data_IF_787431326690
#
_entry.id   IF_787431326690
#
_cell.length_a   1.000
_cell.length_b   1.000
_cell.length_c   1.000
_cell.angle_alpha   90.00
_cell.angle_beta   90.00
_cell.angle_gamma   90.00
#
_symmetry.space_group_name_H-M   'P 1'
#
loop_
_entity.id
_entity.type
_entity.pdbx_description
1 polymer ?
#
# COMPACT_ATOMS: atom_id res chain seq x y z
N UNK A 1 -3.80 -52.55 54.86
CA UNK A 1 -3.44 -54.00 53.55
C UNK A 1 -3.04 -52.40 52.46
N UNK A 2 -1.93 -53.26 51.74
CA UNK A 2 -0.94 -52.43 51.55
C UNK A 2 -0.34 -51.62 50.48
N UNK A 3 0.92 -51.45 50.38
CA UNK A 3 2.00 -51.50 49.05
C UNK A 3 1.40 -49.61 48.28
N UNK A 4 2.51 -48.73 48.35
CA UNK A 4 4.00 -48.88 48.20
C UNK A 4 5.07 -49.24 46.81
N UNK A 5 4.71 -48.17 46.46
CA UNK A 5 6.19 -47.52 45.24
C UNK A 5 6.09 -47.14 44.28
N UNK A 6 7.11 -46.06 43.51
CA UNK A 6 6.92 -45.15 43.06
C UNK A 6 7.09 -44.67 41.34
N UNK A 7 7.54 -44.53 40.86
CA UNK A 7 8.04 -44.22 39.17
C UNK A 7 7.41 -42.77 38.28
N UNK A 8 8.35 -42.48 37.72
CA UNK A 8 9.70 -41.50 37.50
C UNK A 8 9.46 -40.16 36.58
N UNK A 9 10.52 -39.35 37.35
CA UNK A 9 10.94 -38.01 36.84
C UNK A 9 11.51 -38.42 35.17
N UNK A 10 10.50 -38.41 33.95
CA UNK A 10 11.38 -38.11 32.85
C UNK A 10 11.83 -36.73 32.72
N UNK A 11 13.67 -36.48 32.87
CA UNK A 11 14.28 -35.63 32.63
C UNK A 11 14.23 -35.49 30.69
N UNK A 12 13.81 -34.49 30.45
CA UNK A 12 14.02 -33.85 29.17
C UNK A 12 16.06 -33.49 28.88
N UNK A 13 16.16 -34.06 28.15
CA UNK A 13 17.99 -33.71 27.97
C UNK A 13 18.04 -32.69 27.31
N UNK A 14 18.78 -31.32 26.78
CA UNK A 14 19.32 -30.39 26.74
C UNK A 14 20.06 -30.92 25.95
N UNK A 15 20.48 -30.84 24.73
CA UNK A 15 21.66 -31.21 23.67
C UNK A 15 22.08 -29.60 23.44
N UNK A 16 23.18 -29.21 24.04
CA UNK A 16 24.00 -27.85 23.60
C UNK A 16 24.92 -28.78 22.41
N UNK A 17 24.89 -28.20 21.52
CA UNK A 17 26.07 -27.76 19.94
C UNK A 17 26.60 -26.88 19.98
N UNK A 18 27.58 -26.62 20.89
CA UNK A 18 28.72 -25.83 21.07
C UNK A 18 29.77 -26.52 19.90
N UNK A 19 30.20 -25.77 18.95
CA UNK A 19 31.55 -25.22 18.63
C UNK A 19 31.72 -24.15 17.39
N UNK A 20 32.85 -23.74 18.08
CA UNK A 20 33.62 -22.46 17.22
C UNK A 20 34.36 -23.11 16.33
N UNK A 21 34.81 -22.40 15.38
CA UNK A 21 35.97 -22.17 15.11
C UNK A 21 36.25 -20.72 13.39
N UNK A 22 36.19 -19.73 14.28
CA UNK A 22 37.71 -19.05 13.61
C UNK A 22 38.30 -19.23 12.75
N UNK A 23 38.70 -18.22 11.61
CA UNK A 23 39.69 -17.77 10.95
C UNK A 23 39.41 -16.53 10.57
N UNK A 24 40.07 -15.82 10.68
CA UNK A 24 40.48 -14.09 9.98
C UNK A 24 41.32 -14.13 8.65
N UNK A 25 41.17 -13.54 7.95
CA UNK A 25 42.09 -13.37 6.86
C UNK A 25 41.73 -11.47 6.40
N UNK A 26 42.95 -10.71 6.87
CA UNK A 26 42.76 -9.81 7.01
C UNK A 26 43.44 -8.87 5.14
N UNK A 27 43.52 -7.60 4.77
CA UNK A 27 44.00 -7.02 3.64
C UNK A 27 43.19 -7.33 2.40
N UNK A 28 42.66 -6.52 1.71
CA UNK A 28 44.02 -4.98 1.17
C UNK A 28 42.73 -4.16 0.94
N UNK A 29 43.09 -2.71 1.42
CA UNK A 29 42.83 -1.47 0.84
C UNK A 29 43.64 -1.48 -0.54
N UNK A 30 42.77 -0.71 -1.80
CA UNK A 30 43.49 -0.05 -2.71
C UNK A 30 42.84 1.35 -3.24
N UNK A 31 43.12 2.46 -3.15
CA UNK A 31 43.02 3.39 -3.38
C UNK A 31 42.81 3.90 -4.62
N UNK A 32 42.25 4.97 -5.56
CA UNK A 32 42.73 5.52 -6.73
C UNK A 32 44.05 5.39 -7.28
N UNK A 33 43.65 5.78 -8.73
CA UNK A 33 44.03 7.23 -9.56
C UNK A 33 42.82 7.65 -10.64
N UNK A 34 42.84 8.99 -10.40
CA UNK A 34 42.15 9.85 -10.96
C UNK A 34 43.10 10.52 -12.97
N UNK A 35 43.22 10.25 -14.09
CA UNK A 35 44.08 11.88 -14.18
C UNK A 35 42.98 12.37 -15.37
N UNK A 36 43.53 14.23 -14.67
CA UNK A 36 43.96 14.78 -15.69
C UNK A 36 43.08 15.35 -16.92
N UNK A 37 41.67 16.14 -16.95
CA UNK A 37 42.14 17.50 -17.58
C UNK A 37 42.60 17.67 -18.47
N UNK A 38 41.77 18.60 -19.89
CA UNK A 38 42.46 18.68 -20.66
C UNK A 38 40.78 19.59 -21.60
N UNK A 39 40.66 20.90 -21.57
CA UNK A 39 40.76 22.25 -22.16
C UNK A 39 39.72 22.29 -23.35
N UNK A 40 39.13 23.47 -23.11
CA UNK A 40 38.15 23.95 -24.21
C UNK A 40 38.99 24.36 -25.62
N UNK A 41 37.82 24.11 -26.74
CA UNK A 41 38.05 25.23 -26.97
C UNK A 41 36.92 25.31 -28.44
N UNK A 42 35.93 26.33 -28.77
CA UNK A 42 34.48 26.08 -29.95
C UNK A 42 34.89 26.46 -31.47
N UNK A 43 34.53 26.25 -32.69
CA UNK A 43 34.51 26.47 -33.58
C UNK A 43 33.10 26.30 -34.75
N UNK A 44 32.36 27.62 -34.70
CA UNK A 44 31.91 27.97 -36.07
C UNK A 44 30.36 26.99 -36.90
N UNK A 45 29.17 27.34 -37.26
CA UNK A 45 28.96 28.00 -37.95
C UNK A 45 29.00 26.69 -39.12
N UNK A 46 27.35 26.42 -39.55
CA UNK A 46 27.16 26.57 -40.48
C UNK A 46 25.36 26.60 -40.57
N UNK A 47 24.51 27.60 -41.60
CA UNK A 47 23.35 27.67 -42.01
C UNK A 47 22.92 26.84 -42.73
N UNK A 48 21.64 26.41 -42.61
CA UNK A 48 21.02 26.19 -44.10
C UNK A 48 19.65 26.88 -43.48
N UNK A 49 19.01 27.67 -44.41
CA UNK A 49 17.69 28.13 -44.43
C UNK A 49 17.04 26.89 -46.00
N UNK A 50 15.80 26.41 -45.84
CA UNK A 50 15.04 26.54 -47.23
C UNK A 50 13.24 26.51 -46.41
N UNK A 51 12.81 27.36 -47.12
CA UNK A 51 10.92 27.44 -47.01
C UNK A 51 10.39 26.35 -47.38
N UNK A 52 8.88 25.97 -46.84
CA UNK A 52 7.85 26.86 -47.07
C UNK A 52 6.65 26.40 -46.04
N UNK A 53 5.87 27.16 -46.13
CA UNK A 53 4.28 26.74 -46.03
C UNK A 53 3.30 25.84 -45.20
N UNK A 54 2.88 26.19 -44.12
CA UNK A 54 1.26 26.16 -44.19
C UNK A 54 0.77 24.99 -44.09
N UNK A 55 0.33 24.66 -42.62
CA UNK A 55 -1.67 24.12 -42.32
C UNK A 55 -1.48 24.70 -40.89
N UNK A 56 -2.17 25.39 -40.77
CA UNK A 56 -2.85 25.43 -39.62
C UNK A 56 -4.03 24.30 -39.36
N UNK A 57 -3.53 23.75 -38.05
CA UNK A 57 -4.81 23.31 -37.24
C UNK A 57 -4.49 23.69 -35.51
N UNK A 58 -5.54 24.20 -35.04
CA UNK A 58 -5.70 24.74 -33.96
C UNK A 58 -5.09 23.60 -32.93
N UNK A 59 -3.85 23.44 -32.71
CA UNK A 59 -3.84 22.72 -31.28
C UNK A 59 -4.28 23.70 -29.91
N UNK A 60 -5.58 22.90 -29.39
CA UNK A 60 -5.80 23.45 -28.31
C UNK A 60 -4.86 23.12 -27.14
N UNK A 61 -3.96 23.77 -26.95
CA UNK A 61 -3.23 23.89 -25.89
C UNK A 61 -3.97 24.65 -24.98
N UNK A 62 -4.37 23.83 -23.72
CA UNK A 62 -5.49 24.08 -22.85
C UNK A 62 -5.06 22.65 -22.30
N UNK A 63 -4.16 22.23 -21.32
CA UNK A 63 -4.53 23.03 -19.74
C UNK A 63 -3.01 22.52 -19.25
N UNK A 64 -2.22 23.45 -17.92
CA UNK A 64 -1.50 23.07 -17.39
C UNK A 64 -2.07 21.56 -16.25
N UNK A 65 -1.26 20.64 -17.00
CA UNK A 65 -1.06 19.14 -16.15
C UNK A 65 -1.40 18.81 -14.79
N UNK A 66 -2.30 18.93 -14.59
CA UNK A 66 -2.65 18.73 -12.95
C UNK A 66 -1.55 17.00 -12.80
N UNK A 67 -0.64 17.08 -11.65
CA UNK A 67 -0.20 15.96 -11.92
C UNK A 67 -1.04 14.75 -11.72
N UNK A 68 -0.63 13.39 -12.76
CA UNK A 68 -1.91 13.05 -13.11
C UNK A 68 -1.95 11.78 -11.99
N UNK A 69 -3.45 11.82 -10.94
CA UNK A 69 -3.54 11.18 -9.69
C UNK A 69 -4.71 9.72 -10.10
N UNK A 70 -4.82 9.12 -8.99
CA UNK A 70 -5.23 7.93 -9.77
C UNK A 70 -6.95 7.85 -9.67
N UNK A 71 -7.27 9.00 -9.05
CA UNK A 71 -8.79 10.11 -9.48
C UNK A 71 -8.90 10.00 -10.44
N UNK A 72 -7.74 10.85 -11.57
CA UNK A 72 -8.31 10.95 -12.65
C UNK A 72 -8.23 10.42 -13.99
N UNK A 73 -7.85 8.62 -13.57
CA UNK A 73 -8.68 7.75 -14.66
C UNK A 73 -10.20 7.37 -14.44
N UNK A 74 -10.62 7.87 -13.32
CA UNK A 74 -12.25 7.63 -13.27
C UNK A 74 -12.98 9.05 -13.17
N UNK A 75 -13.15 9.42 -14.15
CA UNK A 75 -13.65 11.06 -14.15
C UNK A 75 -15.33 10.84 -14.22
N UNK A 76 -15.94 9.55 -14.47
CA UNK A 76 -17.35 9.24 -14.67
C UNK A 76 -17.70 8.99 -13.22
N UNK A 77 -17.10 8.52 -12.34
CA UNK A 77 -17.21 8.00 -10.55
C UNK A 77 -16.29 9.03 -10.16
N UNK A 78 -15.75 9.64 -10.02
CA UNK A 78 -14.76 10.52 -9.35
C UNK A 78 -15.03 12.02 -9.74
N UNK A 79 -15.77 12.26 -10.71
CA UNK A 79 -15.38 13.91 -11.03
C UNK A 79 -14.92 15.19 -10.59
N UNK A 80 -14.91 15.02 -8.91
CA UNK A 80 -14.32 16.14 -8.63
C UNK A 80 -12.90 15.82 -8.25
N UNK A 81 -12.62 14.66 -7.99
CA UNK A 81 -11.06 14.69 -8.01
C UNK A 81 -10.82 13.61 -6.46
N UNK A 82 -9.42 13.90 -6.02
CA UNK A 82 -9.30 13.56 -4.39
C UNK A 82 -10.60 14.68 -3.49
N UNK A 83 -10.19 14.02 -1.96
CA UNK A 83 -10.13 15.55 -1.11
C UNK A 83 -9.15 16.31 -0.97
N UNK A 84 -9.86 17.38 -0.70
CA UNK A 84 -10.73 17.84 0.08
C UNK A 84 -12.24 18.33 -0.51
N UNK A 85 -11.96 18.44 -2.14
CA UNK A 85 -12.71 18.55 -3.29
C UNK A 85 -13.92 17.35 -3.64
N UNK A 86 -13.28 15.95 -3.64
CA UNK A 86 -13.85 15.00 -3.81
C UNK A 86 -14.38 14.28 -2.59
N UNK A 87 -15.06 12.93 -2.68
CA UNK A 87 -15.30 12.18 -1.30
C UNK A 87 -13.69 11.38 -1.04
N UNK A 88 -13.76 11.08 0.09
CA UNK A 88 -12.62 9.93 0.43
C UNK A 88 -13.04 8.42 0.04
N UNK A 89 -15.14 8.26 0.66
CA UNK A 89 -15.66 7.31 0.55
C UNK A 89 -16.00 6.91 -0.97
N UNK A 90 -16.02 5.86 -1.54
CA UNK A 90 -16.03 5.77 -3.31
C UNK A 90 -17.29 4.35 -3.42
N UNK A 91 -18.21 5.07 -4.31
CA UNK A 91 -18.84 4.06 -4.26
C UNK A 91 -18.21 2.41 -5.14
N UNK A 92 -18.10 1.58 -4.78
CA UNK A 92 -17.06 0.57 -5.57
C UNK A 92 -17.79 -0.10 -6.60
N UNK A 93 -19.26 -0.21 -6.55
CA UNK A 93 -20.08 -0.51 -7.95
C UNK A 93 -19.96 0.18 -8.85
N UNK A 94 -19.67 1.60 -8.91
CA UNK A 94 -19.65 2.54 -10.31
C UNK A 94 -17.93 2.13 -10.02
N UNK A 95 -17.20 2.50 -9.09
CA UNK A 95 -15.67 2.39 -9.75
C UNK A 95 -15.23 1.14 -10.79
N UNK A 96 -16.66 -0.22 -10.47
CA UNK A 96 -15.95 -1.47 -10.82
C UNK A 96 -16.52 -1.51 -11.91
N UNK A 97 -17.72 -0.65 -12.50
CA UNK A 97 -18.04 -0.67 -13.65
C UNK A 97 -16.89 0.05 -14.76
N UNK A 98 -16.53 1.18 -14.71
CA UNK A 98 -15.60 2.59 -15.39
C UNK A 98 -14.31 1.63 -15.40
N UNK A 99 -14.02 1.03 -14.28
CA UNK A 99 -12.50 -0.08 -14.56
C UNK A 99 -12.98 -1.07 -15.65
N UNK A 100 -14.03 -1.86 -15.62
CA UNK A 100 -13.98 -2.53 -16.95
C UNK A 100 -14.27 -2.03 -18.48
N UNK A 101 -14.83 -0.95 -18.41
CA UNK A 101 -15.10 -0.05 -19.35
C UNK A 101 -13.43 0.37 -19.79
N UNK A 102 -12.91 1.21 -18.63
CA UNK A 102 -11.51 1.32 -19.32
C UNK A 102 -10.32 0.46 -19.71
N UNK A 103 -10.58 -0.68 -19.00
CA UNK A 103 -9.66 -1.97 -19.22
C UNK A 103 -9.91 -2.31 -21.01
N UNK A 104 -11.24 -2.71 -21.13
CA UNK A 104 -11.63 -3.00 -22.43
C UNK A 104 -11.09 -2.24 -23.37
N UNK A 105 -11.08 -0.90 -23.29
CA UNK A 105 -10.56 0.08 -24.25
C UNK A 105 -9.03 0.25 -24.13
N UNK A 106 -8.15 -0.15 -23.00
CA UNK A 106 -6.76 0.01 -23.05
C UNK A 106 -6.31 -1.55 -23.52
N UNK A 107 -7.35 -2.26 -23.86
CA UNK A 107 -6.70 -3.32 -23.93
C UNK A 107 -5.43 -3.45 -25.10
N UNK A 108 -4.48 -4.30 -25.52
CA UNK A 108 -2.98 -3.90 -25.95
C UNK A 108 -3.57 -5.07 -27.55
N UNK A 109 -4.72 -5.67 -27.54
CA UNK A 109 -5.00 -6.24 -28.62
C UNK A 109 -5.67 -5.28 -29.44
N UNK A 110 -6.27 -4.26 -29.07
CA UNK A 110 -7.53 -3.61 -30.31
C UNK A 110 -6.21 -2.31 -30.27
N UNK A 111 -4.44 -2.34 -29.97
CA UNK A 111 -3.70 -1.32 -30.84
C UNK A 111 -2.69 -2.43 -31.79
N UNK A 112 -2.53 -1.38 -32.75
CA UNK A 112 -1.18 -1.76 -33.72
C UNK A 112 0.03 -1.75 -32.99
N UNK A 113 1.16 -2.64 -33.23
CA UNK A 113 2.16 -3.05 -32.56
C UNK A 113 2.96 -1.97 -32.51
N UNK A 114 2.81 -0.62 -32.60
CA UNK A 114 3.89 0.82 -32.70
C UNK A 114 3.32 1.18 -31.04
N UNK A 115 1.80 0.95 -31.18
CA UNK A 115 1.16 1.24 -29.59
C UNK A 115 0.86 0.47 -28.60
N UNK A 116 1.12 -1.02 -28.97
CA UNK A 116 1.04 -2.06 -27.72
C UNK A 116 1.43 -1.58 -26.66
N UNK A 117 2.73 -1.45 -26.39
CA UNK A 117 3.54 -1.15 -24.91
C UNK A 117 2.99 0.26 -24.22
N UNK A 118 2.57 1.08 -25.19
CA UNK A 118 1.87 2.39 -24.70
C UNK A 118 0.94 1.34 -24.33
N UNK A 119 0.05 1.13 -24.59
CA UNK A 119 -1.28 0.12 -23.82
C UNK A 119 -1.54 -0.19 -22.86
N UNK A 120 -0.10 -1.41 -23.21
CA UNK A 120 -0.12 -2.16 -22.01
C UNK A 120 0.66 -1.29 -20.84
N UNK A 121 1.50 -0.19 -20.58
CA UNK A 121 1.44 0.65 -19.51
C UNK A 121 0.36 1.41 -19.07
N UNK A 122 -0.42 1.60 -19.89
CA UNK A 122 -2.02 2.56 -19.82
C UNK A 122 -2.97 1.63 -18.54
N UNK A 123 -3.04 0.52 -19.31
CA UNK A 123 -3.96 -0.58 -18.84
C UNK A 123 -3.19 -1.07 -17.39
N UNK A 124 -1.80 -1.04 -16.99
CA UNK A 124 -1.01 -1.92 -15.99
C UNK A 124 -1.05 -0.18 -14.96
N UNK A 125 -1.65 0.79 -15.20
CA UNK A 125 -1.65 2.00 -14.73
C UNK A 125 -3.08 2.14 -14.02
N UNK A 126 -4.07 1.92 -15.07
CA UNK A 126 -5.22 1.45 -14.48
C UNK A 126 -5.58 0.67 -14.00
N UNK A 127 -5.14 -0.50 -13.68
CA UNK A 127 -4.96 -1.33 -12.49
C UNK A 127 -4.80 -1.21 -11.20
N UNK A 128 -3.52 -0.13 -11.18
CA UNK A 128 -3.10 0.24 -9.87
C UNK A 128 -3.87 1.05 -9.66
N UNK A 129 -4.52 2.08 -9.97
CA UNK A 129 -5.11 3.38 -9.77
C UNK A 129 -6.45 2.31 -8.95
N UNK A 130 -7.44 1.49 -9.84
CA UNK A 130 -8.21 0.73 -9.28
C UNK A 130 -8.01 0.28 -7.93
N UNK A 131 -7.03 -0.80 -8.25
CA UNK A 131 -6.19 -1.54 -6.52
C UNK A 131 -6.60 -0.34 -5.34
N UNK A 132 -5.65 0.65 -5.85
CA UNK A 132 -5.60 1.57 -4.81
C UNK A 132 -6.65 1.97 -4.20
N UNK A 133 -7.54 2.69 -4.92
CA UNK A 133 -8.71 3.37 -4.68
C UNK A 133 -10.07 2.26 -4.61
N UNK A 134 -9.79 1.09 -4.22
CA UNK A 134 -10.76 -0.23 -4.12
C UNK A 134 -10.44 -0.10 -2.40
N UNK A 135 -9.70 -0.22 -2.24
CA UNK A 135 -8.86 -0.49 -0.61
C UNK A 135 -9.11 0.55 0.34
N UNK A 136 -10.05 0.79 1.22
CA UNK A 136 -9.93 2.36 1.90
C UNK A 136 -8.85 2.53 2.43
N UNK A 137 -7.79 1.68 3.08
CA UNK A 137 -6.68 1.82 3.89
C UNK A 137 -5.38 2.10 2.25
N UNK A 138 -5.83 1.35 1.55
CA UNK A 138 -4.74 2.13 0.49
C UNK A 138 -4.87 3.67 -0.32
N UNK A 139 -6.32 3.37 -0.31
CA UNK A 139 -6.38 4.72 -0.51
C UNK A 139 -6.28 6.18 0.53
N UNK A 140 -6.19 5.66 1.72
CA UNK A 140 -5.85 6.79 2.83
C UNK A 140 -4.75 6.80 2.50
N UNK A 141 -3.95 5.52 2.50
CA UNK A 141 -2.09 6.04 2.39
C UNK A 141 -1.77 6.78 0.96
N UNK A 142 -2.38 6.44 0.06
CA UNK A 142 -2.24 7.23 -0.78
C UNK A 142 -2.53 8.40 -0.74
N UNK A 143 -3.55 8.79 -0.55
CA UNK A 143 -4.34 10.65 0.10
C UNK A 143 -2.82 11.28 0.49
N UNK A 144 -2.50 10.57 1.62
CA UNK A 144 -1.08 11.04 2.46
C UNK A 144 -0.38 11.29 1.82
N UNK A 145 0.48 10.26 1.11
CA UNK A 145 1.97 10.32 0.00
C UNK A 145 1.54 11.08 -1.06
N UNK A 146 0.47 11.38 -1.40
CA UNK A 146 0.23 12.65 -2.16
C UNK A 146 0.68 13.76 -1.64
N UNK A 147 0.48 13.85 -0.20
CA UNK A 147 0.95 15.02 0.80
C UNK A 147 1.66 15.26 1.56
N UNK A 148 3.19 14.25 1.23
CA UNK A 148 4.48 13.96 1.05
C UNK A 148 4.16 13.16 2.40
N UNK A 149 3.53 12.58 2.90
CA UNK A 149 3.34 11.77 4.16
C UNK A 149 3.11 10.25 3.56
N UNK A 150 4.21 9.22 3.95
CA UNK A 150 4.27 7.94 3.76
C UNK A 150 4.34 7.33 5.04
N UNK A 151 2.90 6.34 4.78
CA UNK A 151 2.61 5.08 6.25
C UNK A 151 2.70 3.93 5.46
N UNK A 152 2.64 3.55 4.22
CA UNK A 152 3.34 2.28 3.97
C UNK A 152 4.20 1.44 4.46
N UNK A 153 5.66 2.29 4.34
CA UNK A 153 6.53 2.01 5.19
C UNK A 153 6.76 1.97 6.44
N UNK A 154 6.37 2.50 7.15
CA UNK A 154 5.76 2.18 8.80
C UNK A 154 4.92 1.07 9.06
N UNK A 155 5.69 0.22 8.59
CA UNK A 155 5.64 -1.56 9.46
C UNK A 155 5.05 -1.60 10.93
N UNK A 156 6.40 -0.96 11.50
CA UNK A 156 6.73 -0.52 12.80
C UNK A 156 6.27 0.57 13.34
N UNK A 157 5.42 1.23 12.92
CA UNK A 157 4.37 2.28 13.09
C UNK A 157 3.59 2.00 14.46
N UNK A 158 4.54 1.80 15.92
CA UNK A 158 4.18 1.77 17.56
C UNK A 158 2.67 1.92 17.43
N UNK A 159 1.92 1.98 18.10
CA UNK A 159 0.74 2.25 17.94
C UNK A 159 0.70 3.35 19.61
N UNK A 160 1.61 4.45 19.09
CA UNK A 160 1.64 5.43 20.07
C UNK A 160 0.40 6.00 20.98
N UNK A 161 -0.89 5.48 20.60
CA UNK A 161 -1.83 6.06 21.07
C UNK A 161 -2.68 4.62 21.92
N UNK A 162 -2.54 4.80 23.36
CA UNK A 162 -2.51 3.54 24.57
C UNK A 162 -3.78 3.16 24.21
N UNK A 163 -4.89 4.27 23.60
CA UNK A 163 -6.18 3.31 23.99
C UNK A 163 -6.44 2.66 22.64
N UNK A 164 -5.80 2.76 21.50
CA UNK A 164 -5.70 2.00 20.61
C UNK A 164 -5.17 0.47 20.79
N UNK A 165 -4.23 0.93 21.34
CA UNK A 165 -3.16 -0.38 21.99
C UNK A 165 -4.20 -1.53 22.53
N UNK A 166 -4.40 -1.19 23.78
CA UNK A 166 -5.87 -1.60 24.46
C UNK A 166 -6.75 -2.45 23.80
N UNK A 167 -7.63 -1.52 23.04
CA UNK A 167 -8.34 -2.04 21.99
C UNK A 167 -7.84 -3.13 20.94
N UNK A 168 -6.62 -2.88 20.13
CA UNK A 168 -6.19 -4.28 19.70
C UNK A 168 -6.15 -5.36 20.54
N UNK A 169 -5.57 -5.35 21.42
CA UNK A 169 -5.44 -6.37 22.58
C UNK A 169 -6.36 -7.33 22.75
N UNK A 170 -7.42 -6.27 22.93
CA UNK A 170 -8.47 -7.16 24.16
C UNK A 170 -9.36 -7.66 22.74
N UNK A 171 -9.14 -7.08 21.42
CA UNK A 171 -9.96 -7.57 20.37
C UNK A 171 -8.77 -8.58 20.05
N UNK A 172 -7.46 -8.97 19.94
CA UNK A 172 -6.81 -10.07 19.57
C UNK A 172 -7.34 -11.48 20.58
N UNK A 173 -7.37 -10.85 22.08
CA UNK A 173 -7.54 -11.47 23.19
C UNK A 173 -9.14 -12.34 22.98
N UNK A 174 -9.88 -11.93 22.34
CA UNK A 174 -11.18 -12.54 22.03
C UNK A 174 -11.03 -13.48 21.02
N UNK A 175 -10.30 -12.92 19.93
CA UNK A 175 -10.31 -14.11 18.92
C UNK A 175 -9.13 -15.61 18.95
N UNK A 176 -8.57 -14.97 20.18
CA UNK A 176 -7.89 -16.51 20.81
C UNK A 176 -8.72 -17.36 21.99
N UNK A 177 -9.10 -16.97 22.83
CA UNK A 177 -10.46 -17.20 23.05
C UNK A 177 -11.47 -18.15 22.50
N UNK A 178 -11.57 -17.54 21.41
CA UNK A 178 -12.74 -18.46 20.54
C UNK A 178 -12.35 -19.85 20.51
N UNK A 179 -13.66 -20.42 20.58
CA UNK A 179 -13.33 -22.07 20.49
C UNK A 179 -14.50 -22.35 19.49
N UNK A 180 -15.23 -21.73 19.26
CA UNK A 180 -16.79 -22.09 18.02
C UNK A 180 -16.21 -20.83 17.06
N UNK A 181 -16.88 -21.23 15.97
CA UNK A 181 -16.73 -20.46 14.90
C UNK A 181 -17.85 -19.49 15.26
N UNK A 182 -19.12 -20.22 15.54
CA UNK A 182 -20.39 -19.23 16.44
C UNK A 182 -19.81 -17.91 16.70
N UNK A 183 -18.96 -17.97 17.65
CA UNK A 183 -18.74 -16.95 18.45
C UNK A 183 -17.53 -15.76 17.37
N UNK A 184 -17.26 -16.36 16.94
CA UNK A 184 -16.48 -14.92 15.59
C UNK A 184 -17.60 -13.92 14.86
N UNK A 185 -18.58 -14.48 14.66
CA UNK A 185 -20.01 -13.69 14.07
C UNK A 185 -19.52 -12.46 14.32
N UNK A 186 -20.14 -12.36 15.73
CA UNK A 186 -20.16 -11.24 16.56
C UNK A 186 -18.76 -10.27 16.68
N UNK A 187 -17.30 -11.01 16.47
CA UNK A 187 -16.82 -10.23 16.38
C UNK A 187 -16.50 -9.81 14.96
N UNK A 188 -17.18 -10.51 13.84
CA UNK A 188 -16.63 -10.01 12.66
C UNK A 188 -17.70 -8.70 12.32
N UNK A 189 -18.53 -8.79 12.68
CA UNK A 189 -20.15 -7.64 12.70
C UNK A 189 -19.45 -6.53 13.24
N UNK A 190 -18.39 -6.49 14.33
CA UNK A 190 -18.07 -5.88 15.45
C UNK A 190 -17.08 -4.79 14.56
N UNK A 191 -15.97 -5.87 14.35
CA UNK A 191 -14.60 -5.74 13.65
C UNK A 191 -15.72 -4.21 12.28
N UNK A 192 -16.19 -4.54 11.01
CA UNK A 192 -16.39 -4.30 10.13
C UNK A 192 -17.61 -3.11 10.91
N UNK A 193 -18.35 -2.67 11.63
CA UNK A 193 -18.49 -1.56 12.25
C UNK A 193 -17.37 -0.80 12.52
N UNK A 194 -16.37 -0.89 13.24
CA UNK A 194 -14.99 -0.38 13.60
C UNK A 194 -14.18 0.13 12.36
N UNK A 195 -14.16 -0.66 11.15
CA UNK A 195 -13.97 -0.52 10.18
C UNK A 195 -14.84 0.85 9.23
N UNK A 196 -16.25 0.80 9.32
CA UNK A 196 -16.68 1.49 8.52
C UNK A 196 -16.77 2.84 9.69
N UNK A 197 -16.79 2.76 11.05
CA UNK A 197 -16.44 3.75 11.58
C UNK A 197 -15.37 5.42 11.26
N UNK A 198 -14.05 4.02 10.91
CA UNK A 198 -12.50 4.48 10.81
C UNK A 198 -12.84 5.27 9.09
N UNK A 199 -13.23 4.84 8.04
CA UNK A 199 -13.81 4.87 6.82
C UNK A 199 -14.62 6.53 6.91
N UNK A 200 -15.57 6.64 8.00
CA UNK A 200 -16.12 8.24 8.08
C UNK A 200 -15.76 9.37 8.52
N UNK A 201 -14.79 8.26 9.66
CA UNK A 201 -13.59 9.13 10.27
C UNK A 201 -12.41 10.18 9.45
N UNK A 202 -12.04 9.21 8.41
CA UNK A 202 -11.62 9.81 7.27
C UNK A 202 -11.89 11.05 6.07
N UNK A 203 -13.07 10.31 5.92
CA UNK A 203 -14.00 11.03 4.93
C UNK A 203 -13.71 12.64 6.25
N UNK A 204 -14.26 12.56 7.07
CA UNK A 204 -13.95 13.84 7.36
C UNK A 204 -13.16 14.38 7.82
N UNK A 205 -11.87 13.84 8.19
CA UNK A 205 -10.50 14.51 8.39
C UNK A 205 -10.11 14.86 6.56
N UNK A 206 -10.13 13.88 6.04
CA UNK A 206 -9.21 14.51 4.57
C UNK A 206 -10.30 15.64 3.97
N UNK A 207 -11.64 15.73 4.46
CA UNK A 207 -12.63 16.87 4.07
C UNK A 207 -12.30 18.29 4.97
N UNK A 208 -11.28 18.46 6.17
CA UNK A 208 -11.12 19.05 6.99
C UNK A 208 -10.12 19.18 6.50
N UNK A 209 -9.42 18.72 5.56
CA UNK A 209 -7.86 18.96 5.38
C UNK A 209 -6.42 18.37 6.50
N UNK A 210 -7.40 17.49 7.28
CA UNK A 210 -6.30 17.36 9.17
C UNK A 210 -5.23 15.84 8.12
N UNK A 211 -4.84 16.48 8.34
CA UNK A 211 -3.59 15.29 7.69
C UNK A 211 -2.95 14.24 8.57
N UNK A 212 -2.65 15.20 9.96
CA UNK A 212 -2.01 14.59 11.06
C UNK A 212 -3.41 13.53 11.80
N UNK A 213 -4.29 14.13 11.63
CA UNK A 213 -5.70 13.33 12.38
C UNK A 213 -5.91 11.59 11.51
N UNK A 214 -5.79 12.24 9.86
CA UNK A 214 -5.91 11.44 9.16
C UNK A 214 -5.22 10.07 8.88
N UNK A 215 -3.65 10.75 9.49
CA UNK A 215 -2.20 9.49 9.39
C UNK A 215 -2.72 8.41 10.73
N UNK A 216 -2.83 9.35 11.87
CA UNK A 216 -3.32 8.35 13.18
C UNK A 216 -4.72 7.76 12.78
N UNK A 217 -5.71 7.84 11.96
CA UNK A 217 -6.79 7.17 11.79
C UNK A 217 -6.24 6.16 10.65
N UNK A 218 -5.64 6.15 10.10
CA UNK A 218 -5.05 5.27 8.68
C UNK A 218 -4.28 4.28 9.56
N UNK A 219 -3.43 4.64 10.33
CA UNK A 219 -3.02 3.25 10.98
C UNK A 219 -4.05 2.65 12.27
N UNK A 220 -5.45 3.58 12.41
CA UNK A 220 -6.23 2.67 13.13
C UNK A 220 -6.82 1.42 12.36
N UNK A 221 -7.00 2.46 11.17
CA UNK A 221 -7.90 1.03 9.81
C UNK A 221 -6.92 -0.17 9.65
N UNK A 222 -5.52 -0.23 9.88
CA UNK A 222 -4.64 -0.41 9.40
C UNK A 222 -4.85 -2.12 9.90
N UNK A 223 -5.36 -1.80 11.79
CA UNK A 223 -5.30 -2.58 12.59
C UNK A 223 -6.65 -3.27 12.53
N UNK A 224 -7.86 -2.93 12.32
CA UNK A 224 -8.72 -2.69 12.11
C UNK A 224 -9.27 -3.92 10.44
N UNK A 225 -8.12 -3.66 9.53
CA UNK A 225 -8.12 -4.72 8.28
C UNK A 225 -7.40 -5.50 8.67
N UNK A 226 -6.02 -5.55 9.28
CA UNK A 226 -5.29 -7.17 10.00
C UNK A 226 -6.22 -8.01 10.88
N UNK A 227 -6.99 -7.41 11.59
CA UNK A 227 -7.79 -8.34 12.75
C UNK A 227 -8.93 -9.20 11.70
N UNK A 228 -9.05 -8.25 10.48
CA UNK A 228 -10.23 -8.43 9.91
C UNK A 228 -10.02 -9.82 8.95
N UNK A 229 -8.62 -9.67 8.52
CA UNK A 229 -7.79 -11.40 7.70
C UNK A 229 -7.79 -11.81 8.45
N UNK A 230 -7.42 -11.75 9.94
CA UNK A 230 -7.28 -13.07 11.02
C UNK A 230 -8.47 -13.49 11.19
N UNK A 231 -9.63 -12.85 11.23
CA UNK A 231 -11.20 -13.68 11.68
C UNK A 231 -11.50 -13.97 10.40
N UNK A 232 -11.07 -13.84 8.98
CA UNK A 232 -11.71 -14.37 8.26
C UNK A 232 -10.53 -15.87 7.57
N UNK A 233 -9.75 -15.67 8.13
CA UNK A 233 -7.89 -16.63 7.93
C UNK A 233 -8.26 -17.64 9.37
N UNK A 234 -9.11 -17.67 10.33
CA UNK A 234 -9.39 -18.28 11.65
C UNK A 234 -9.79 -19.62 11.06
N UNK A 235 -8.47 -20.74 11.46
CA UNK A 235 -8.75 -21.87 11.54
C UNK A 235 -8.42 -22.97 13.10
N UNK A 236 -10.11 -23.73 13.49
CA UNK A 236 -9.76 -24.39 14.64
C UNK A 236 -8.47 -24.73 15.26
N UNK A 237 -7.81 -24.46 15.85
CA UNK A 237 -6.63 -25.02 16.52
C UNK A 237 -5.48 -24.69 16.14
N UNK A 238 -4.89 -23.33 14.68
CA UNK A 238 -4.01 -22.55 14.51
C UNK A 238 -3.26 -21.97 15.07
N UNK A 239 -2.62 -21.30 15.61
CA UNK A 239 -1.76 -20.01 16.10
C UNK A 239 -2.07 -18.64 14.90
N UNK A 240 -2.75 -17.93 14.95
CA UNK A 240 -3.01 -16.51 14.58
C UNK A 240 -1.80 -15.76 14.53
N UNK A 241 -0.75 -16.07 13.36
CA UNK A 241 0.60 -15.18 12.85
C UNK A 241 0.56 -13.95 12.66
N UNK A 242 0.57 -12.64 13.10
CA UNK A 242 0.82 -11.61 12.39
C UNK A 242 2.01 -11.49 12.07
N UNK A 243 2.34 -11.25 10.88
CA UNK A 243 3.52 -9.99 10.47
C UNK A 243 3.58 -8.87 10.96
N UNK A 244 4.13 -8.95 11.76
CA UNK A 244 4.11 -7.39 12.03
C UNK A 244 5.24 -6.23 11.33
#
# INVERSE_FOLDING_TARGET
MPSVRPAALLRLRVSLKTTSSSAASSVRIRQRPSPYLYAYQPVSHAQSRSHNSTSQTPIVEDTNPQPQTHYTFFPSTLPSGPPPHGQFNIDLGSLKKEFLQLQSRAHPDLHPASAKNKAQALSARINEAYKTLQSPLLRAQYLLSLRGIDVAEDETAKIEDPELLMEVLEAQEQIEETEKEEDLAGLKTENEERIKESVERLEDLFGKEDVQGAKAESVRLRYWINLKESLDGWENGKPISLEH
#
